data_IF_233705467261
#
_entry.id   IF_233705467261
#
_cell.length_a   1.000
_cell.length_b   1.000
_cell.length_c   1.000
_cell.angle_alpha   90.00
_cell.angle_beta   90.00
_cell.angle_gamma   90.00
#
_symmetry.space_group_name_H-M   'P 1'
#
loop_
_entity.id
_entity.type
_entity.pdbx_description
1 polymer ?
#
# COMPACT_ATOMS: atom_id res chain seq x y z
N UNK A 1 27.75 -78.34 50.61
CA UNK A 1 26.06 -77.44 51.01
C UNK A 1 26.17 -76.24 49.79
N UNK A 2 25.35 -76.59 48.87
CA UNK A 2 24.82 -75.82 47.86
C UNK A 2 24.18 -74.67 48.58
N UNK A 3 24.59 -73.31 48.34
CA UNK A 3 23.43 -72.13 48.76
C UNK A 3 22.65 -72.32 47.79
N UNK A 4 20.75 -72.43 48.02
CA UNK A 4 19.97 -71.88 47.05
C UNK A 4 19.66 -70.38 47.99
N UNK A 5 19.67 -69.65 46.75
CA UNK A 5 18.88 -67.84 46.90
C UNK A 5 18.21 -68.08 46.31
N UNK A 6 16.98 -67.21 47.62
CA UNK A 6 15.66 -67.37 46.92
C UNK A 6 15.34 -66.61 45.39
N UNK A 7 14.59 -66.94 44.95
CA UNK A 7 14.28 -67.01 43.67
C UNK A 7 13.49 -65.57 43.93
N UNK A 8 14.09 -64.55 43.40
CA UNK A 8 13.31 -63.09 43.35
C UNK A 8 12.14 -62.46 42.45
N UNK A 9 11.60 -62.99 43.31
CA UNK A 9 9.85 -62.97 43.17
C UNK A 9 9.71 -61.29 42.43
N UNK A 10 9.62 -61.13 41.05
CA UNK A 10 9.09 -59.36 40.29
C UNK A 10 8.57 -59.75 40.70
N UNK A 11 7.59 -58.53 41.63
CA UNK A 11 6.83 -57.72 41.61
C UNK A 11 5.67 -57.01 40.70
N UNK A 12 4.83 -57.87 39.90
CA UNK A 12 3.99 -56.90 38.93
C UNK A 12 4.02 -55.84 39.16
N UNK A 13 4.00 -54.52 38.02
CA UNK A 13 3.34 -53.11 38.53
C UNK A 13 2.14 -53.46 38.88
N UNK A 14 1.96 -52.56 40.40
CA UNK A 14 0.13 -52.42 40.31
C UNK A 14 -0.29 -51.26 39.40
N UNK A 15 -1.83 -52.31 39.76
CA UNK A 15 -2.55 -50.95 38.60
C UNK A 15 -2.69 -49.69 39.03
N UNK A 16 -2.07 -48.72 40.01
CA UNK A 16 -1.73 -47.53 40.22
C UNK A 16 -0.28 -47.02 39.78
N UNK A 17 0.54 -47.41 39.21
CA UNK A 17 1.95 -47.75 38.80
C UNK A 17 1.54 -47.74 37.28
N UNK A 18 0.75 -48.41 36.54
CA UNK A 18 0.18 -48.48 35.49
C UNK A 18 -0.52 -47.70 35.19
N UNK A 19 -2.05 -46.75 35.68
CA UNK A 19 -2.23 -46.02 35.64
C UNK A 19 -1.74 -44.18 36.04
N UNK A 20 -0.55 -44.37 36.66
CA UNK A 20 0.36 -43.16 36.85
C UNK A 20 1.12 -43.02 35.64
N UNK A 21 1.52 -44.46 35.40
CA UNK A 21 2.80 -44.14 34.03
C UNK A 21 1.32 -43.53 32.59
N UNK A 22 0.32 -43.87 32.59
CA UNK A 22 -0.95 -44.05 32.01
C UNK A 22 -1.22 -42.30 31.56
N UNK A 23 -0.98 -41.65 32.66
CA UNK A 23 -1.48 -40.16 32.87
C UNK A 23 -0.23 -39.36 32.43
N UNK A 24 1.27 -39.86 32.92
CA UNK A 24 2.52 -39.22 32.61
C UNK A 24 2.16 -39.33 31.26
N UNK A 25 2.12 -40.25 30.26
CA UNK A 25 2.59 -40.17 29.06
C UNK A 25 0.92 -39.31 28.17
N UNK A 26 -0.25 -39.18 29.15
CA UNK A 26 -1.13 -38.07 28.52
C UNK A 26 -0.64 -37.02 28.70
N UNK A 27 -0.16 -36.94 29.75
CA UNK A 27 0.41 -35.24 30.33
C UNK A 27 1.64 -35.01 29.02
N UNK A 28 2.52 -35.45 28.71
CA UNK A 28 3.70 -35.39 27.68
C UNK A 28 2.89 -35.09 26.68
N UNK A 29 1.55 -35.77 25.72
CA UNK A 29 1.22 -34.77 24.45
C UNK A 29 0.52 -33.86 25.11
N UNK A 30 -0.54 -33.51 26.34
CA UNK A 30 -1.27 -31.83 26.16
C UNK A 30 -0.39 -31.15 25.96
N UNK A 31 0.80 -30.85 25.94
CA UNK A 31 1.76 -29.51 25.85
C UNK A 31 1.93 -29.55 24.55
N UNK A 32 2.13 -30.24 23.49
CA UNK A 32 2.60 -30.50 22.03
C UNK A 32 1.61 -29.61 21.13
N UNK A 33 0.22 -29.82 21.84
CA UNK A 33 -0.74 -28.67 21.27
C UNK A 33 -0.64 -27.14 21.27
N UNK A 34 0.02 -27.04 22.67
CA UNK A 34 0.37 -25.45 22.93
C UNK A 34 1.79 -24.92 22.21
N UNK A 35 2.85 -25.96 22.08
CA UNK A 35 3.86 -25.42 21.17
C UNK A 35 3.66 -25.34 19.88
N UNK A 36 2.45 -26.03 19.01
CA UNK A 36 2.32 -26.29 17.56
C UNK A 36 1.59 -24.90 17.68
N UNK A 37 0.41 -24.83 18.53
CA UNK A 37 -0.45 -23.53 18.76
C UNK A 37 0.51 -22.41 18.35
N UNK A 38 1.61 -22.17 19.59
CA UNK A 38 2.65 -21.00 19.88
C UNK A 38 3.44 -21.20 18.44
N UNK A 39 3.77 -22.04 17.92
CA UNK A 39 4.83 -21.88 16.44
C UNK A 39 3.70 -21.26 15.30
N UNK A 40 2.59 -22.27 15.24
CA UNK A 40 1.74 -21.28 14.13
C UNK A 40 1.48 -20.17 14.34
N UNK A 41 0.76 -19.32 15.52
CA UNK A 41 0.90 -17.69 15.83
C UNK A 41 1.78 -16.78 15.32
N UNK A 42 3.10 -17.86 16.07
CA UNK A 42 4.30 -17.03 15.58
C UNK A 42 4.86 -16.76 14.30
N UNK A 43 4.53 -17.70 13.52
CA UNK A 43 4.80 -18.03 11.85
C UNK A 43 3.68 -17.03 11.70
N UNK A 44 2.44 -17.00 11.44
CA UNK A 44 1.55 -16.06 11.47
C UNK A 44 1.51 -14.20 11.65
N UNK A 45 2.03 -14.03 12.92
CA UNK A 45 3.01 -12.75 13.23
C UNK A 45 4.04 -12.54 12.14
N UNK A 46 4.67 -13.27 11.93
CA UNK A 46 5.84 -13.01 11.04
C UNK A 46 5.29 -12.48 9.65
N UNK A 47 4.97 -13.39 9.31
CA UNK A 47 3.77 -13.20 7.96
C UNK A 47 3.18 -11.94 7.73
N UNK A 48 2.27 -11.47 8.72
CA UNK A 48 1.08 -10.31 8.82
C UNK A 48 2.39 -9.22 8.76
N UNK A 49 4.05 -9.02 9.68
CA UNK A 49 4.64 -8.39 9.76
C UNK A 49 5.54 -8.18 8.32
N UNK A 50 5.66 -9.15 8.19
CA UNK A 50 6.33 -8.94 6.24
C UNK A 50 5.62 -8.32 5.41
N UNK A 51 4.12 -8.88 5.50
CA UNK A 51 3.39 -8.12 4.41
C UNK A 51 3.05 -6.50 4.60
N UNK A 52 3.54 -5.86 5.96
CA UNK A 52 3.08 -4.75 6.33
C UNK A 52 4.39 -4.14 5.90
N UNK A 53 5.41 -5.20 5.83
CA UNK A 53 7.01 -4.36 5.13
C UNK A 53 6.84 -4.07 3.51
N UNK A 54 6.44 -5.36 2.95
CA UNK A 54 6.00 -5.09 1.47
C UNK A 54 5.01 -4.14 1.17
N UNK A 55 4.10 -4.05 1.92
CA UNK A 55 3.37 -2.60 1.33
C UNK A 55 3.58 -1.63 1.57
N UNK A 56 4.39 -1.26 2.71
CA UNK A 56 5.61 0.02 2.95
C UNK A 56 6.49 -0.02 1.39
N UNK A 57 6.95 -1.27 1.43
CA UNK A 57 7.78 -1.05 0.18
C UNK A 57 7.63 -0.48 -1.22
N UNK A 58 6.28 -0.79 -1.23
CA UNK A 58 5.54 -0.05 -2.41
C UNK A 58 5.17 1.34 -2.69
N UNK A 59 5.49 1.62 -1.31
CA UNK A 59 5.17 3.28 -1.23
C UNK A 59 6.59 4.00 -2.45
N UNK A 60 6.05 4.77 -2.98
CA UNK A 60 6.94 5.91 -3.91
C UNK A 60 7.43 7.10 -3.33
N UNK A 61 8.53 7.07 -2.22
CA UNK A 61 8.94 8.35 -2.15
C UNK A 61 10.05 9.48 -2.89
N UNK A 62 9.93 9.05 -3.96
CA UNK A 62 10.70 9.31 -4.69
C UNK A 62 10.62 10.65 -5.33
N UNK A 63 11.28 12.18 -5.61
CA UNK A 63 11.00 13.39 -6.44
C UNK A 63 9.29 12.90 -7.19
N UNK A 64 9.79 11.80 -7.95
CA UNK A 64 9.20 11.86 -9.39
C UNK A 64 7.95 10.84 -9.41
N UNK A 65 7.57 10.42 -7.90
CA UNK A 65 6.41 9.66 -7.58
C UNK A 65 4.97 10.27 -8.04
N UNK A 66 5.28 11.40 -8.18
CA UNK A 66 3.61 12.42 -8.87
C UNK A 66 3.29 11.93 -10.50
N UNK A 67 4.24 11.60 -10.56
CA UNK A 67 3.84 10.79 -12.12
C UNK A 67 3.36 9.80 -12.55
N UNK A 68 3.40 8.77 -11.76
CA UNK A 68 1.98 7.82 -12.24
C UNK A 68 0.74 8.06 -11.35
N UNK A 69 0.38 9.46 -11.02
CA UNK A 69 -0.81 10.03 -10.84
C UNK A 69 -1.14 10.91 -11.71
N UNK A 70 -0.32 11.34 -13.09
CA UNK A 70 -0.48 12.51 -13.92
C UNK A 70 -1.85 11.59 -14.82
N UNK A 71 -2.82 12.05 -14.80
CA UNK A 71 -3.89 12.00 -16.01
C UNK A 71 -3.17 12.30 -17.09
N UNK A 72 -3.11 11.03 -18.04
CA UNK A 72 -3.12 10.97 -19.24
C UNK A 72 -3.85 11.59 -20.32
N UNK A 73 -5.56 11.94 -20.08
CA UNK A 73 -6.32 12.34 -20.22
C UNK A 73 -6.10 13.92 -20.52
N UNK A 74 -5.33 14.56 -19.55
CA UNK A 74 -5.16 15.85 -19.61
C UNK A 74 -4.56 16.50 -20.36
N UNK A 75 -4.03 15.98 -21.76
CA UNK A 75 -3.46 16.17 -23.06
C UNK A 75 -4.94 16.35 -23.58
N UNK A 76 -5.72 15.29 -23.58
CA UNK A 76 -6.44 15.43 -24.96
C UNK A 76 -7.60 16.58 -24.49
N UNK A 77 -8.22 17.00 -23.28
CA UNK A 77 -8.57 17.96 -22.87
C UNK A 77 -7.96 19.52 -22.80
N UNK A 78 -6.61 19.58 -22.79
CA UNK A 78 -5.65 20.63 -22.92
C UNK A 78 -6.28 21.06 -24.85
N UNK A 79 -5.93 19.82 -25.30
CA UNK A 79 -5.64 20.01 -26.62
C UNK A 79 -6.70 20.79 -27.14
N UNK A 80 -8.10 19.99 -26.46
CA UNK A 80 -9.70 20.36 -27.27
C UNK A 80 -10.09 21.71 -26.57
N UNK A 81 -9.61 22.14 -25.74
CA UNK A 81 -9.49 23.56 -25.21
C UNK A 81 -8.34 24.51 -26.22
N UNK A 82 -7.42 24.32 -26.51
CA UNK A 82 -6.87 24.91 -27.64
C UNK A 82 -7.34 25.28 -29.11
N UNK A 83 -7.88 23.66 -29.09
CA UNK A 83 -8.87 23.87 -30.55
C UNK A 83 -9.97 25.14 -30.40
N UNK A 84 -10.62 24.88 -29.32
CA UNK A 84 -11.61 25.85 -29.17
C UNK A 84 -11.51 27.41 -29.32
N UNK A 85 -10.15 27.30 -28.66
CA UNK A 85 -9.13 29.03 -28.53
C UNK A 85 -8.46 29.39 -30.35
N UNK A 86 -8.30 28.55 -30.87
CA UNK A 86 -8.10 28.52 -32.36
C UNK A 86 -9.52 28.98 -33.17
N UNK A 87 -10.37 28.59 -32.75
CA UNK A 87 -11.70 28.64 -33.28
C UNK A 87 -12.16 30.00 -33.40
N UNK A 88 -12.31 30.27 -32.07
CA UNK A 88 -12.62 31.30 -31.81
C UNK A 88 -11.73 32.94 -32.16
N UNK A 89 -10.15 32.44 -32.04
CA UNK A 89 -9.33 33.66 -33.08
C UNK A 89 -9.47 33.62 -34.16
N UNK A 90 -9.95 32.64 -35.58
CA UNK A 90 -10.42 32.51 -36.57
C UNK A 90 -11.61 33.22 -36.41
N UNK A 91 -12.76 32.52 -35.94
CA UNK A 91 -13.89 33.65 -36.02
C UNK A 91 -13.85 35.32 -35.76
N UNK A 92 -13.33 35.85 -34.91
CA UNK A 92 -12.40 37.14 -34.65
C UNK A 92 -11.47 37.43 -36.15
N UNK A 93 -10.94 37.20 -36.27
CA UNK A 93 -9.77 36.97 -37.74
C UNK A 93 -10.69 37.34 -38.67
N UNK A 94 -12.33 36.68 -38.55
CA UNK A 94 -13.02 36.79 -40.34
C UNK A 94 -13.79 37.66 -39.96
N UNK A 95 -14.23 38.06 -38.71
CA UNK A 95 -15.21 39.60 -38.50
C UNK A 95 -14.30 40.86 -38.48
N UNK A 96 -12.87 40.67 -38.25
CA UNK A 96 -11.88 41.75 -38.45
C UNK A 96 -11.90 41.86 -40.02
N UNK A 97 -11.85 40.98 -40.64
CA UNK A 97 -11.48 40.99 -42.63
C UNK A 97 -12.50 41.39 -42.94
N UNK A 98 -14.18 41.28 -42.28
CA UNK A 98 -14.98 41.64 -43.17
C UNK A 98 -15.26 42.97 -42.53
N UNK A 99 -15.04 43.37 -41.53
CA UNK A 99 -15.37 44.92 -40.91
C UNK A 99 -14.52 46.01 -41.93
N UNK A 100 -12.72 45.18 -42.15
CA UNK A 100 -11.88 46.22 -42.85
C UNK A 100 -12.67 46.01 -44.76
N UNK A 101 -12.93 44.98 -45.05
CA UNK A 101 -13.94 44.91 -46.17
C UNK A 101 -14.51 46.03 -46.71
N UNK A 102 -15.69 46.33 -45.60
CA UNK A 102 -17.12 47.30 -45.16
C UNK A 102 -16.53 48.74 -45.23
N UNK A 103 -15.31 48.50 -44.99
CA UNK A 103 -14.62 49.90 -44.52
C UNK A 103 -13.48 50.04 -45.37
N UNK A 104 -13.31 49.56 -46.80
CA UNK A 104 -12.77 50.04 -47.98
C UNK A 104 -11.01 49.84 -47.34
N UNK A 105 -11.27 49.70 -45.94
CA UNK A 105 -9.82 49.59 -45.59
C UNK A 105 -8.95 48.25 -45.60
N UNK A 106 -9.46 47.49 -46.44
CA UNK A 106 -8.14 45.74 -46.61
C UNK A 106 -7.39 46.12 -47.07
N UNK A 107 -6.00 45.62 -46.18
CA UNK A 107 -4.68 45.62 -46.81
C UNK A 107 -4.24 46.96 -45.95
N UNK A 108 -4.77 47.96 -45.30
CA UNK A 108 -4.10 49.06 -45.03
C UNK A 108 -3.35 48.59 -43.40
N UNK A 109 -2.04 49.51 -43.10
CA UNK A 109 -1.20 49.38 -42.06
C UNK A 109 -2.01 48.86 -40.84
N UNK A 110 -3.15 49.50 -40.54
CA UNK A 110 -4.21 49.26 -38.80
C UNK A 110 -4.50 47.95 -38.94
N UNK A 111 -5.08 47.44 -40.12
CA UNK A 111 -5.58 46.18 -40.43
C UNK A 111 -4.28 45.01 -40.01
N UNK A 112 -3.09 45.32 -40.54
CA UNK A 112 -2.03 44.15 -40.46
C UNK A 112 -1.74 44.39 -38.67
N UNK A 113 -1.73 45.51 -38.43
CA UNK A 113 -1.71 45.51 -36.47
C UNK A 113 -2.85 44.96 -35.58
N UNK A 114 -4.02 45.19 -36.29
CA UNK A 114 -5.56 44.51 -35.66
C UNK A 114 -5.02 42.90 -35.68
N UNK A 115 -4.69 42.49 -36.78
CA UNK A 115 -4.94 41.04 -36.72
C UNK A 115 -3.02 40.14 -36.07
N UNK A 116 -2.70 41.11 -35.88
CA UNK A 116 -0.78 40.54 -35.22
C UNK A 116 -1.40 40.94 -33.97
N UNK A 117 -2.11 41.66 -33.39
CA UNK A 117 -2.44 41.94 -31.85
C UNK A 117 -3.57 40.50 -31.40
N UNK A 118 -4.39 40.42 -32.48
CA UNK A 118 -5.26 39.23 -31.98
C UNK A 118 -4.75 37.95 -32.11
N UNK A 119 -3.39 37.48 -32.95
CA UNK A 119 -2.63 36.44 -32.94
C UNK A 119 -1.88 36.57 -31.99
N UNK A 120 -1.45 37.53 -31.11
CA UNK A 120 -0.77 37.90 -30.05
C UNK A 120 -1.73 37.33 -28.86
N UNK A 121 -2.69 37.73 -28.67
CA UNK A 121 -3.99 37.35 -27.87
C UNK A 121 -4.04 36.08 -27.66
N UNK A 122 -4.02 35.55 -28.88
CA UNK A 122 -4.88 33.80 -29.05
C UNK A 122 -3.34 33.37 -28.37
N UNK A 123 -2.23 33.43 -28.69
CA UNK A 123 -0.63 32.76 -28.36
C UNK A 123 -1.08 33.01 -27.11
N UNK A 124 -1.11 34.11 -26.17
CA UNK A 124 -1.65 34.26 -24.92
C UNK A 124 -2.32 33.18 -24.18
N UNK A 125 -3.15 33.34 -24.63
CA UNK A 125 -4.40 32.42 -24.29
C UNK A 125 -3.95 31.09 -23.91
N UNK A 126 -3.52 30.45 -25.14
CA UNK A 126 -2.86 28.89 -25.12
C UNK A 126 -1.87 29.24 -24.50
N UNK A 127 -0.85 30.30 -24.23
CA UNK A 127 0.51 29.42 -23.02
C UNK A 127 -0.41 29.59 -22.21
N UNK A 128 -1.10 30.21 -21.41
CA UNK A 128 -1.80 30.64 -20.47
C UNK A 128 -2.78 29.39 -19.87
N UNK A 129 -3.48 28.84 -20.69
CA UNK A 129 -4.29 27.47 -20.64
C UNK A 129 -3.56 26.37 -20.16
N UNK A 130 -1.95 26.03 -21.08
CA UNK A 130 -1.25 24.84 -21.08
C UNK A 130 -0.54 24.74 -20.11
N UNK A 131 -0.43 25.72 -19.16
CA UNK A 131 0.53 26.55 -18.07
C UNK A 131 -0.23 26.02 -16.66
N UNK A 132 -1.63 26.88 -16.70
CA UNK A 132 -2.57 26.49 -15.51
C UNK A 132 -3.28 24.85 -15.77
N UNK A 133 -3.52 24.18 -16.52
CA UNK A 133 -3.68 22.66 -16.77
C UNK A 133 -2.67 21.69 -16.13
N UNK A 134 -1.46 22.30 -16.96
CA UNK A 134 -0.43 21.64 -16.35
C UNK A 134 0.15 21.76 -14.51
N UNK A 135 -0.17 22.81 -14.24
CA UNK A 135 -0.04 23.21 -12.71
C UNK A 135 -0.93 22.72 -12.28
N UNK A 136 -2.44 23.02 -12.38
CA UNK A 136 -3.82 21.84 -11.75
C UNK A 136 -3.20 20.41 -11.69
N UNK A 137 -3.23 19.92 -12.50
CA UNK A 137 -2.27 17.86 -12.69
C UNK A 137 -1.10 17.69 -12.11
N UNK A 138 -0.51 18.70 -12.27
CA UNK A 138 0.82 18.63 -11.15
C UNK A 138 0.78 18.98 -9.69
N UNK A 139 0.14 19.63 -9.03
CA UNK A 139 -0.71 19.76 -7.94
C UNK A 139 -1.48 18.52 -7.61
N UNK A 140 -2.72 17.98 -8.28
CA UNK A 140 -3.28 16.81 -8.01
C UNK A 140 -2.77 15.57 -8.05
N UNK A 141 -2.01 15.68 -9.07
CA UNK A 141 -1.26 14.03 -8.84
C UNK A 141 0.25 14.29 -7.76
N UNK A 142 0.67 15.16 -7.09
CA UNK A 142 1.26 15.76 -6.02
C UNK A 142 0.69 14.93 -4.76
N UNK A 143 -0.33 15.93 -4.58
CA UNK A 143 -1.69 15.41 -3.61
C UNK A 143 -2.12 14.04 -3.26
N UNK A 144 -2.43 13.39 -5.01
CA UNK A 144 -2.70 12.19 -4.77
C UNK A 144 -1.17 10.97 -4.60
N UNK A 145 0.03 11.28 -4.89
CA UNK A 145 0.99 10.14 -4.58
C UNK A 145 1.37 10.53 -3.35
N UNK A 146 1.17 11.64 -2.35
CA UNK A 146 1.33 11.94 -0.97
C UNK A 146 0.44 10.96 0.07
N UNK A 147 -0.89 11.28 -0.62
CA UNK A 147 -2.27 10.74 0.16
C UNK A 147 -1.63 8.60 -0.16
N UNK A 148 -1.45 8.04 -1.21
CA UNK A 148 -1.17 7.32 -1.37
C UNK A 148 -0.06 6.54 -0.47
N UNK A 149 1.41 7.15 -0.41
CA UNK A 149 2.15 7.03 0.34
C UNK A 149 1.78 6.75 2.38
N UNK A 150 1.36 7.90 2.43
CA UNK A 150 0.30 7.94 3.92
C UNK A 150 -0.46 6.43 3.85
N UNK A 151 -1.74 6.20 2.86
CA UNK A 151 -2.35 4.89 3.28
C UNK A 151 -1.23 4.14 3.25
N UNK A 152 -0.20 3.75 2.35
CA UNK A 152 0.44 2.56 2.45
C UNK A 152 1.13 2.59 4.02
N UNK A 153 1.44 3.82 4.17
CA UNK A 153 2.55 3.73 5.66
C UNK A 153 1.44 3.24 6.87
N UNK A 154 0.25 4.23 6.89
CA UNK A 154 -0.70 3.60 8.05
C UNK A 154 -0.96 2.41 7.49
N UNK A 155 -0.88 1.85 6.90
CA UNK A 155 -1.48 -0.07 6.45
C UNK A 155 -0.55 -0.42 7.19
N UNK A 156 1.07 -0.40 7.03
CA UNK A 156 2.14 -0.87 7.14
C UNK A 156 2.32 -0.98 8.57
N UNK A 157 1.59 0.14 9.58
CA UNK A 157 2.17 0.12 11.14
C UNK A 157 0.89 -1.01 11.30
N UNK A 158 -0.67 -1.16 11.47
CA UNK A 158 -1.69 -2.00 11.03
C UNK A 158 -1.09 -2.84 11.29
N UNK A 159 -0.46 -3.37 10.21
CA UNK A 159 0.26 -4.58 10.07
C UNK A 159 1.33 -5.04 11.01
N UNK A 160 2.10 -4.52 11.35
CA UNK A 160 3.01 -4.46 12.09
C UNK A 160 2.69 -4.42 13.49
N UNK A 161 1.29 -3.52 13.79
CA UNK A 161 1.07 -3.90 15.13
C UNK A 161 0.28 -5.35 15.20
N UNK A 162 -0.62 -5.77 14.22
CA UNK A 162 -1.12 -7.45 13.97
C UNK A 162 -0.21 -8.17 14.32
N UNK A 163 1.01 -8.04 13.58
CA UNK A 163 1.69 -8.85 13.88
C UNK A 163 2.59 -9.09 15.47
N UNK A 164 2.88 -8.23 15.45
CA UNK A 164 3.69 -8.21 17.05
C UNK A 164 2.56 -8.73 18.09
N UNK A 165 1.25 -8.74 18.15
CA UNK A 165 0.21 -8.89 19.35
C UNK A 165 0.48 -10.49 18.15
N UNK A 166 0.12 -10.75 17.21
CA UNK A 166 0.01 -12.58 17.16
C UNK A 166 0.97 -13.20 17.62
N UNK A 167 2.34 -12.35 17.70
CA UNK A 167 3.68 -12.98 17.91
C UNK A 167 3.62 -13.09 18.88
N UNK A 168 3.14 -12.07 19.85
CA UNK A 168 2.77 -11.91 21.29
C UNK A 168 1.44 -13.06 22.35
N UNK A 169 0.64 -13.25 21.61
CA UNK A 169 -0.15 -14.22 21.64
C UNK A 169 0.68 -16.34 21.45
N UNK A 170 1.80 -16.07 20.97
CA UNK A 170 2.31 -17.25 20.42
C UNK A 170 3.91 -17.30 21.84
N UNK A 171 4.53 -16.43 22.24
CA UNK A 171 5.14 -16.46 23.27
C UNK A 171 3.97 -16.82 24.40
N UNK A 172 2.71 -16.11 24.81
CA UNK A 172 1.97 -16.36 25.62
C UNK A 172 2.01 -18.28 25.73
N UNK A 173 1.51 -18.96 24.65
CA UNK A 173 1.19 -20.39 24.65
C UNK A 173 2.36 -21.00 24.72
N UNK A 174 3.65 -20.71 24.37
CA UNK A 174 4.87 -21.35 24.82
C UNK A 174 5.32 -21.24 26.24
N UNK A 175 4.45 -20.19 26.96
CA UNK A 175 5.51 -20.03 28.12
C UNK A 175 4.23 -21.42 29.09
N UNK A 176 2.78 -21.21 28.67
CA UNK A 176 1.94 -22.46 29.04
C UNK A 176 2.16 -23.21 29.10
N UNK A 177 2.83 -23.95 28.12
CA UNK A 177 3.28 -24.96 27.47
C UNK A 177 4.49 -25.70 28.69
N UNK A 178 5.31 -24.49 28.49
CA UNK A 178 6.76 -24.77 29.46
C UNK A 178 6.30 -24.91 30.85
N UNK A 179 5.18 -24.29 31.34
CA UNK A 179 4.67 -24.27 33.14
C UNK A 179 3.94 -25.72 33.21
N UNK A 180 2.96 -25.65 32.33
CA UNK A 180 2.74 -27.48 32.26
C UNK A 180 3.67 -28.55 32.25
N UNK A 181 4.32 -28.43 31.57
CA UNK A 181 5.80 -29.71 31.82
C UNK A 181 6.63 -29.47 32.76
N UNK A 182 6.67 -28.28 33.50
CA UNK A 182 7.52 -28.19 34.59
C UNK A 182 6.25 -28.66 35.53
N UNK A 183 4.85 -28.64 35.64
CA UNK A 183 4.07 -29.16 36.52
C UNK A 183 4.32 -30.68 37.13
N UNK A 184 4.14 -31.26 35.75
CA UNK A 184 4.07 -32.97 35.21
C UNK A 184 5.33 -33.32 35.63
N UNK A 185 6.57 -32.84 36.21
CA UNK A 185 7.80 -33.47 36.13
C UNK A 185 7.66 -33.35 38.13
N UNK A 186 6.54 -33.59 38.86
CA UNK A 186 7.08 -33.86 40.39
C UNK A 186 6.52 -34.87 41.25
#
# INVERSE_FOLDING_TARGET
KELQFPERKIVGRTQDELAAAQLAREGIGSFQQFIDSARAAQESGLGTTQFGANVLAGADFSPDAYKKFMDPYQQDVTNEALKEIDRQAAIASNQLAGKAAGAGAFGGSRFGIQQSELARNAQDLRSRRIFEDMSRNFQQAQAAAQASNQQRAQAAQVFGQLGTQQGGIGTNFANLGVQQQAGTGR
#
